data_IF_360876057035
#
_entry.id   IF_360876057035
#
_cell.length_a   1.000
_cell.length_b   1.000
_cell.length_c   1.000
_cell.angle_alpha   90.00
_cell.angle_beta   90.00
_cell.angle_gamma   90.00
#
_symmetry.space_group_name_H-M   'P 1'
#
loop_
_entity.id
_entity.type
_entity.pdbx_description
1 polymer ?
#
# COMPACT_ATOMS: atom_id res chain seq x y z
N UNK A 1 -0.60 34.93 0.15
CA UNK A 1 -0.91 33.72 -0.81
C UNK A 1 -2.48 32.95 -0.29
N UNK A 2 -3.54 33.05 -0.71
CA UNK A 2 -4.69 31.70 -0.49
C UNK A 2 -3.43 30.28 0.02
N UNK A 3 -4.16 29.94 1.09
CA UNK A 3 -3.49 28.60 1.42
C UNK A 3 -4.48 27.71 1.10
N UNK A 4 -4.59 26.42 0.00
CA UNK A 4 -5.25 25.15 0.03
C UNK A 4 -4.86 24.13 0.96
N UNK A 5 -5.48 23.37 1.53
CA UNK A 5 -5.14 22.35 2.04
C UNK A 5 -5.83 20.96 1.53
N UNK A 6 -4.46 20.15 1.55
CA UNK A 6 -5.09 18.36 1.00
C UNK A 6 -4.63 17.57 1.92
N UNK A 7 -5.73 16.43 2.25
CA UNK A 7 -4.85 15.06 2.31
C UNK A 7 -4.76 14.10 1.86
N UNK A 8 -3.56 13.79 1.58
CA UNK A 8 -3.17 12.46 0.53
C UNK A 8 -2.33 11.30 1.30
N UNK A 9 -3.62 10.08 1.00
CA UNK A 9 -3.48 8.41 1.47
C UNK A 9 -2.80 7.57 0.80
N UNK A 10 -2.95 7.83 -0.66
CA UNK A 10 -2.57 7.83 -1.72
C UNK A 10 -2.77 8.68 -2.75
N UNK A 11 -3.03 7.88 -4.09
CA UNK A 11 -2.99 8.79 -5.26
C UNK A 11 -4.36 9.94 -4.95
N UNK A 12 -3.68 11.04 -4.89
CA UNK A 12 -4.60 12.46 -5.10
C UNK A 12 -4.83 13.18 -6.53
N UNK A 13 -6.55 13.65 -7.01
CA UNK A 13 -6.67 14.36 -8.12
C UNK A 13 -7.53 15.47 -7.36
N UNK A 14 -6.22 16.82 -7.67
CA UNK A 14 -7.14 18.36 -7.47
C UNK A 14 -7.55 18.67 -8.17
N UNK A 15 -9.07 19.38 -8.06
CA UNK A 15 -9.48 20.10 -9.05
C UNK A 15 -8.94 21.72 -8.93
N UNK A 16 -8.84 22.01 -10.07
CA UNK A 16 -8.63 23.70 -9.98
C UNK A 16 -9.15 24.75 -10.57
N UNK A 17 -9.69 25.34 -9.79
CA UNK A 17 -10.73 26.27 -9.77
C UNK A 17 -10.23 26.76 -10.95
N UNK A 18 -10.67 27.51 -12.20
CA UNK A 18 -10.81 28.79 -12.84
C UNK A 18 -10.68 29.79 -12.65
N UNK A 19 -9.76 30.61 -12.25
CA UNK A 19 -10.42 32.10 -12.14
C UNK A 19 -11.33 32.89 -13.08
N UNK A 20 -12.14 33.80 -12.54
CA UNK A 20 -12.84 34.47 -13.78
C UNK A 20 -11.95 35.45 -14.75
N UNK A 21 -13.29 35.46 -16.02
CA UNK A 21 -12.46 36.33 -17.01
C UNK A 21 -11.86 37.85 -16.63
N UNK A 22 -10.39 37.95 -16.88
CA UNK A 22 -9.79 39.16 -17.68
C UNK A 22 -9.13 38.87 -18.33
N UNK A 23 -9.10 38.71 -20.31
CA UNK A 23 -8.83 39.03 -20.89
C UNK A 23 -7.38 38.14 -21.23
N UNK A 24 -7.02 37.06 -21.95
CA UNK A 24 -5.97 36.47 -22.09
C UNK A 24 -5.77 35.14 -22.38
N UNK A 25 -4.57 34.68 -22.80
CA UNK A 25 -4.38 33.28 -22.75
C UNK A 25 -4.12 32.38 -21.21
N UNK A 26 -4.93 32.09 -20.75
CA UNK A 26 -4.48 31.02 -18.86
C UNK A 26 -3.34 30.16 -19.58
N UNK A 27 -2.90 30.71 -18.56
CA UNK A 27 -1.67 29.38 -17.96
C UNK A 27 -1.64 29.36 -16.39
N UNK A 28 -2.09 28.02 -16.07
CA UNK A 28 -1.19 27.90 -14.69
C UNK A 28 -0.23 26.46 -14.45
N UNK A 29 1.09 27.21 -13.71
CA UNK A 29 2.03 26.17 -13.52
C UNK A 29 2.52 25.94 -12.02
N UNK A 30 2.93 24.94 -11.51
CA UNK A 30 3.29 24.61 -9.91
C UNK A 30 4.41 24.16 -10.01
N UNK A 31 5.48 25.27 -8.82
CA UNK A 31 6.46 24.69 -8.78
C UNK A 31 6.73 24.12 -7.54
N UNK A 32 8.01 23.66 -6.96
CA UNK A 32 7.94 23.52 -5.96
C UNK A 32 7.76 24.80 -4.11
N UNK A 33 7.33 24.32 -3.51
CA UNK A 33 7.27 24.92 -2.45
C UNK A 33 8.00 24.55 -1.17
N UNK A 34 7.87 24.67 0.65
CA UNK A 34 8.23 23.57 1.34
C UNK A 34 8.13 22.57 1.74
N UNK A 35 9.38 21.82 1.33
CA UNK A 35 9.83 20.48 1.65
C UNK A 35 8.94 19.67 0.37
N UNK A 36 9.82 19.92 -0.65
CA UNK A 36 10.20 19.43 -2.09
C UNK A 36 11.51 19.66 -3.05
N UNK A 37 11.92 18.17 -2.51
CA UNK A 37 13.26 18.02 -3.31
C UNK A 37 13.48 18.22 -4.94
N UNK A 38 13.90 18.68 -5.36
CA UNK A 38 13.75 18.55 -6.65
C UNK A 38 13.02 18.54 -7.39
N UNK A 39 11.91 19.30 -6.90
CA UNK A 39 10.62 19.84 -7.62
C UNK A 39 11.32 21.12 -8.72
N UNK A 40 10.54 21.32 -9.34
CA UNK A 40 10.66 22.74 -10.44
C UNK A 40 10.46 23.74 -10.01
N UNK A 41 11.42 25.02 -9.78
CA UNK A 41 11.77 26.04 -9.09
C UNK A 41 10.91 27.08 -10.29
N UNK A 42 10.67 27.02 -11.63
CA UNK A 42 10.52 27.92 -12.50
C UNK A 42 9.55 27.49 -13.44
N UNK A 43 8.69 27.91 -13.78
CA UNK A 43 7.80 27.66 -15.22
C UNK A 43 8.38 27.49 -16.56
N UNK A 44 8.46 26.56 -17.54
CA UNK A 44 9.01 26.50 -18.55
C UNK A 44 7.72 26.86 -19.83
N UNK A 45 8.01 26.69 -20.74
CA UNK A 45 7.25 26.58 -22.27
C UNK A 45 7.42 25.43 -23.05
N UNK A 46 6.86 24.28 -23.00
CA UNK A 46 6.68 23.29 -23.23
C UNK A 46 5.81 21.76 -23.00
N UNK A 47 5.84 20.87 -24.24
CA UNK A 47 5.77 19.36 -23.71
C UNK A 47 7.02 18.50 -23.11
N UNK A 48 6.32 17.37 -22.16
CA UNK A 48 7.53 17.24 -21.26
C UNK A 48 7.35 15.95 -20.41
N UNK A 49 8.09 15.60 -19.60
CA UNK A 49 7.66 13.72 -18.87
C UNK A 49 7.26 14.47 -17.95
N UNK A 50 6.47 13.68 -17.17
CA UNK A 50 6.18 14.10 -15.71
C UNK A 50 7.42 14.76 -14.83
N UNK A 51 6.34 15.52 -14.06
CA UNK A 51 7.45 16.44 -12.96
C UNK A 51 7.32 15.17 -11.46
N UNK A 52 8.49 14.54 -11.56
CA UNK A 52 9.05 13.96 -10.38
C UNK A 52 9.97 14.71 -9.73
N UNK A 53 9.67 14.57 -8.17
CA UNK A 53 9.98 15.45 -7.17
C UNK A 53 10.20 14.42 -5.69
N UNK A 54 10.90 14.71 -4.95
CA UNK A 54 10.79 14.20 -3.70
C UNK A 54 10.44 15.15 -2.69
N UNK A 55 9.70 14.05 -1.48
CA UNK A 55 9.28 14.63 0.19
C UNK A 55 10.21 14.08 1.07
N UNK A 56 10.06 14.52 2.01
CA UNK A 56 10.87 14.11 3.21
C UNK A 56 9.25 13.62 4.18
N UNK A 57 8.94 12.09 4.06
CA UNK A 57 8.17 12.14 5.18
C UNK A 57 8.85 11.28 6.63
N UNK A 58 8.47 11.33 7.98
CA UNK A 58 8.31 10.68 9.18
C UNK A 58 8.19 9.53 9.46
N UNK A 59 8.62 8.42 9.75
CA UNK A 59 7.66 7.29 10.71
C UNK A 59 7.46 7.74 11.73
N UNK A 60 6.87 6.47 12.53
CA UNK A 60 6.39 7.14 13.80
C UNK A 60 7.49 7.48 15.32
N UNK A 61 9.19 6.99 14.90
CA UNK A 61 9.99 6.96 15.58
C UNK A 61 10.07 8.32 14.86
N UNK A 62 9.81 8.86 14.53
CA UNK A 62 10.10 10.58 13.80
C UNK A 62 11.37 10.40 12.73
N UNK A 63 12.12 9.44 12.24
CA UNK A 63 12.99 9.23 11.09
C UNK A 63 12.71 9.64 10.16
N UNK A 64 13.54 10.42 9.42
CA UNK A 64 13.02 10.94 7.85
C UNK A 64 13.92 9.62 7.02
N UNK A 65 12.70 9.76 5.56
CA UNK A 65 12.73 8.70 4.79
C UNK A 65 12.55 9.77 3.02
N UNK A 66 12.89 9.36 2.63
CA UNK A 66 12.96 10.53 1.17
C UNK A 66 11.85 9.84 0.28
N UNK A 67 10.98 10.14 -0.07
CA UNK A 67 9.63 9.55 -0.75
C UNK A 67 8.90 10.44 -2.42
N UNK A 68 9.29 10.10 -3.69
CA UNK A 68 9.01 10.00 -4.94
C UNK A 68 7.92 10.27 -5.09
N UNK A 69 7.41 11.45 -5.55
CA UNK A 69 6.24 11.67 -5.93
C UNK A 69 6.40 11.76 -7.76
N UNK A 70 5.60 11.29 -8.05
CA UNK A 70 4.75 11.78 -9.53
C UNK A 70 3.44 13.15 -9.84
N UNK A 71 3.90 14.33 -10.21
CA UNK A 71 2.94 14.65 -10.68
C UNK A 71 2.87 15.29 -12.03
N UNK A 72 1.42 15.50 -12.14
CA UNK A 72 1.06 16.31 -13.44
C UNK A 72 -0.25 16.71 -13.32
N UNK A 73 -0.38 17.57 -14.94
CA UNK A 73 -1.76 18.17 -14.95
C UNK A 73 -2.57 17.62 -15.91
N UNK A 74 -3.85 17.24 -15.80
CA UNK A 74 -4.97 16.64 -16.68
C UNK A 74 -5.96 17.58 -16.94
N UNK A 75 -7.25 17.03 -17.92
CA UNK A 75 -8.68 17.94 -18.24
C UNK A 75 -9.30 17.13 -17.72
N UNK A 76 -10.23 17.18 -17.47
CA UNK A 76 -11.61 16.68 -17.06
C UNK A 76 -11.27 14.92 -16.45
N UNK A 77 -10.12 14.62 -15.78
CA UNK A 77 -9.20 13.64 -15.20
C UNK A 77 -8.41 12.78 -16.70
N UNK A 78 -9.02 12.85 -17.69
CA UNK A 78 -8.57 12.43 -18.65
C UNK A 78 -7.10 13.37 -18.61
N UNK A 79 -6.03 12.44 -19.49
CA UNK A 79 -4.52 12.73 -20.04
C UNK A 79 -5.05 13.99 -21.42
N UNK A 80 -4.32 14.95 -21.49
CA UNK A 80 -4.65 15.56 -23.07
C UNK A 80 -3.88 14.73 -23.77
N UNK A 81 -4.68 14.26 -25.45
CA UNK A 81 -4.66 13.58 -26.45
C UNK A 81 -3.14 13.92 -26.71
N UNK A 82 -2.19 12.44 -26.54
CA UNK A 82 -0.86 12.84 -26.85
C UNK A 82 0.63 13.53 -25.72
N UNK A 83 -0.04 14.42 -25.20
CA UNK A 83 0.77 15.26 -24.11
C UNK A 83 0.55 14.96 -22.60
N UNK A 84 1.36 14.69 -21.91
CA UNK A 84 2.22 14.86 -20.73
C UNK A 84 2.50 15.90 -20.46
N UNK A 85 1.67 16.38 -19.36
CA UNK A 85 2.06 18.51 -19.46
C UNK A 85 2.80 18.17 -18.10
N UNK A 86 4.20 18.60 -17.55
CA UNK A 86 4.33 18.72 -16.64
C UNK A 86 3.92 19.74 -15.78
N UNK A 87 3.83 19.97 -14.35
CA UNK A 87 3.63 20.93 -13.19
C UNK A 87 3.69 22.26 -13.47
N UNK A 88 5.04 22.54 -13.98
CA UNK A 88 5.27 23.72 -14.31
C UNK A 88 5.32 23.80 -15.70
N UNK A 89 4.28 23.46 -16.44
CA UNK A 89 4.47 23.71 -17.78
C UNK A 89 3.04 24.67 -17.97
N UNK A 90 3.38 26.29 -18.67
CA UNK A 90 1.72 26.57 -19.03
C UNK A 90 0.95 26.34 -20.35
N UNK A 91 1.20 24.86 -21.07
CA UNK A 91 0.33 24.52 -22.07
C UNK A 91 -0.57 24.41 -21.55
N UNK A 92 -1.75 24.79 -22.50
CA UNK A 92 -3.35 24.25 -22.71
C UNK A 92 -3.13 23.45 -23.81
N UNK A 93 -3.96 22.08 -23.11
CA UNK A 93 -3.90 21.02 -23.96
C UNK A 93 -4.64 21.33 -25.60
N UNK A 94 -3.48 21.24 -26.58
CA UNK A 94 -3.72 22.03 -27.91
C UNK A 94 -4.80 21.04 -28.65
N UNK A 95 -6.45 20.98 -28.79
CA UNK A 95 -7.02 20.74 -29.76
C UNK A 95 -8.00 22.19 -30.24
N UNK A 96 -8.00 22.65 -31.07
CA UNK A 96 -8.40 23.53 -31.82
C UNK A 96 -10.39 23.05 -32.15
N UNK A 97 -10.75 23.70 -31.68
CA UNK A 97 -11.28 25.08 -31.73
C UNK A 97 -10.96 26.00 -30.25
N UNK A 98 -10.91 24.95 -29.27
CA UNK A 98 -11.08 25.28 -27.77
C UNK A 98 -9.96 24.58 -26.99
N UNK A 99 -8.78 25.47 -27.35
CA UNK A 99 -7.79 25.26 -26.15
C UNK A 99 -8.69 24.99 -24.61
N UNK A 100 -8.45 24.39 -23.83
CA UNK A 100 -8.99 23.62 -22.99
C UNK A 100 -7.76 23.64 -21.90
N UNK A 101 -7.99 24.18 -20.68
CA UNK A 101 -7.00 24.16 -19.73
C UNK A 101 -7.19 22.94 -18.70
N UNK A 102 -5.88 22.94 -18.23
CA UNK A 102 -6.12 21.98 -17.35
C UNK A 102 -6.75 22.38 -15.86
N UNK A 103 -7.70 21.59 -15.60
CA UNK A 103 -8.40 21.54 -14.37
C UNK A 103 -7.97 20.59 -13.54
N UNK A 104 -7.16 20.21 -13.37
CA UNK A 104 -7.07 19.08 -12.38
C UNK A 104 -4.93 18.78 -12.23
N UNK A 105 -4.78 18.99 -11.14
CA UNK A 105 -3.53 18.85 -10.51
C UNK A 105 -3.49 17.14 -9.85
N UNK A 106 -2.49 16.55 -10.46
CA UNK A 106 -2.77 14.46 -10.31
C UNK A 106 -1.23 14.57 -9.54
N UNK A 107 -1.58 13.94 -8.22
CA UNK A 107 -0.03 13.48 -7.96
C UNK A 107 -0.20 12.30 -7.16
N UNK A 108 1.14 11.52 -7.60
CA UNK A 108 1.10 9.99 -7.03
C UNK A 108 2.23 9.72 -6.32
N UNK A 109 1.98 8.57 -6.00
CA UNK A 109 3.92 7.73 -5.55
C UNK A 109 4.37 7.43 -6.44
N UNK A 110 5.67 7.60 -6.95
CA UNK A 110 6.57 6.97 -8.26
C UNK A 110 6.99 5.55 -7.58
N UNK A 111 5.88 4.71 -8.07
CA UNK A 111 6.21 3.14 -7.47
C UNK A 111 7.33 2.73 -8.40
N UNK A 112 8.62 3.73 -9.31
CA UNK A 112 9.48 2.79 -9.53
C UNK A 112 10.45 3.71 -9.37
N UNK A 113 10.50 4.64 -8.56
CA UNK A 113 11.73 5.37 -7.64
C UNK A 113 11.46 4.65 -6.04
N UNK A 114 10.55 4.63 -5.70
CA UNK A 114 10.10 4.25 -4.31
C UNK A 114 10.46 2.52 -3.77
N UNK A 115 10.90 1.97 -4.83
CA UNK A 115 11.02 0.45 -4.92
C UNK A 115 11.56 -0.01 -4.02
N UNK A 116 13.04 0.81 -3.35
CA UNK A 116 13.84 0.32 -1.97
C UNK A 116 13.36 0.67 -0.99
N UNK A 117 12.42 1.64 -0.34
CA UNK A 117 11.41 2.14 0.05
C UNK A 117 10.47 1.10 0.54
N UNK A 118 9.54 0.86 -0.73
CA UNK A 118 9.14 -0.32 -0.46
C UNK A 118 9.64 -1.25 -0.06
N UNK A 119 10.63 -1.96 -0.64
CA UNK A 119 11.20 -2.90 -0.54
C UNK A 119 11.40 -2.56 1.41
N UNK A 120 12.26 -1.93 2.03
CA UNK A 120 12.59 -2.20 3.05
C UNK A 120 11.25 -1.37 4.21
N UNK A 121 10.59 -0.56 4.02
CA UNK A 121 9.65 -0.13 4.98
C UNK A 121 8.52 -0.63 4.71
N UNK A 122 7.98 -1.71 3.65
CA UNK A 122 6.43 -1.98 3.39
C UNK A 122 5.64 -2.10 4.99
N UNK A 123 4.85 -1.24 5.07
CA UNK A 123 3.35 -1.60 6.06
C UNK A 123 3.78 -0.65 6.74
N UNK A 124 4.94 0.34 6.84
CA UNK A 124 5.47 1.53 7.65
C UNK A 124 4.19 2.68 7.49
N UNK A 125 4.11 3.52 8.49
CA UNK A 125 3.01 4.78 8.27
C UNK A 125 4.06 5.87 8.12
N UNK A 126 3.97 6.13 7.16
CA UNK A 126 5.06 7.52 6.97
C UNK A 126 4.18 9.00 6.64
N UNK A 127 4.20 9.57 7.40
CA UNK A 127 3.50 11.41 7.69
C UNK A 127 4.13 12.02 7.31
N UNK A 128 4.15 13.63 6.66
CA UNK A 128 4.37 14.92 6.88
C UNK A 128 3.81 15.54 5.83
N UNK A 129 4.30 17.27 5.81
CA UNK A 129 3.68 17.90 4.72
C UNK A 129 4.78 18.15 4.05
N UNK A 130 4.38 18.69 2.62
CA UNK A 130 4.98 19.36 1.53
C UNK A 130 3.63 20.69 0.91
N UNK A 131 4.11 21.36 0.02
CA UNK A 131 3.53 22.06 -0.55
C UNK A 131 4.07 22.71 -2.38
N UNK A 132 3.32 23.30 -2.90
CA UNK A 132 3.43 23.29 -4.36
C UNK A 132 2.51 24.63 -4.24
N UNK A 133 3.54 25.88 -4.85
CA UNK A 133 2.64 27.00 -5.12
C UNK A 133 2.49 27.01 -6.68
N UNK A 134 1.05 27.09 -6.59
CA UNK A 134 0.43 27.76 -8.19
C UNK A 134 0.49 29.21 -8.55
N UNK A 135 1.29 29.34 -9.66
CA UNK A 135 1.55 30.27 -10.22
C UNK A 135 0.72 30.57 -11.43
N UNK A 136 -0.50 31.69 -11.43
CA UNK A 136 -0.95 32.12 -13.03
C UNK A 136 -0.42 32.99 -13.47
N UNK A 137 -0.43 32.87 -14.96
CA UNK A 137 0.03 34.32 -15.77
C UNK A 137 -0.75 34.51 -16.66
N UNK A 138 -0.83 35.78 -17.13
CA UNK A 138 -1.30 36.52 -18.02
C UNK A 138 -0.74 36.17 -19.50
N UNK A 139 0.63 36.70 -19.09
CA UNK A 139 1.82 36.28 -20.55
C UNK A 139 3.10 36.13 -19.80
N UNK A 140 4.38 35.52 -20.55
CA UNK A 140 5.35 34.87 -19.90
C UNK A 140 6.39 36.07 -18.89
N UNK A 141 5.39 37.43 -18.99
CA UNK A 141 6.36 38.37 -18.10
C UNK A 141 5.68 39.11 -16.63
N UNK A 142 3.97 38.38 -16.51
CA UNK A 142 3.45 39.15 -15.62
C UNK A 142 2.65 37.47 -14.73
N UNK A 143 3.04 37.34 -13.45
CA UNK A 143 1.96 36.34 -12.42
C UNK A 143 0.93 37.56 -12.34
N UNK A 144 -0.50 36.94 -12.16
CA UNK A 144 -1.80 37.26 -11.85
C UNK A 144 -2.07 37.24 -10.89
N UNK A 145 -1.31 35.87 -10.25
CA UNK A 145 -2.14 35.40 -8.76
C UNK A 145 -1.23 33.98 -8.44
N UNK A 146 -0.95 34.45 -7.12
CA UNK A 146 -0.38 32.42 -6.83
C UNK A 146 -1.19 32.10 -5.68
N UNK A 147 -1.48 30.91 -5.44
CA UNK A 147 -1.58 30.54 -4.42
C UNK A 147 -0.96 28.99 -4.19
N UNK A 148 -0.91 29.22 -2.50
CA UNK A 148 -0.37 27.82 -2.22
C UNK A 148 -1.16 26.71 -1.73
N UNK A 149 -0.45 25.12 -2.13
CA UNK A 149 -1.41 24.35 -2.10
C UNK A 149 -0.48 23.37 -0.77
N UNK A 150 -1.04 23.07 0.28
CA UNK A 150 -0.29 22.36 0.97
C UNK A 150 -0.83 20.64 1.46
N UNK A 151 -0.21 20.07 1.51
CA UNK A 151 -0.35 18.28 1.34
C UNK A 151 -0.62 17.93 2.43
N UNK A 152 -1.26 17.20 3.57
CA UNK A 152 -0.66 16.82 4.29
C UNK A 152 -1.08 15.04 4.05
N UNK A 153 0.63 14.60 4.02
CA UNK A 153 0.48 12.96 3.41
C UNK A 153 0.59 11.75 4.70
N UNK A 154 -0.32 11.10 4.83
CA UNK A 154 -0.59 10.33 5.20
C UNK A 154 -0.66 8.60 4.82
N UNK A 155 0.96 8.10 4.34
CA UNK A 155 0.78 7.05 3.66
C UNK A 155 1.35 5.81 4.27
N UNK A 156 0.67 4.94 3.82
CA UNK A 156 0.89 3.26 4.65
C UNK A 156 1.68 2.80 3.30
N UNK A 157 2.74 2.58 3.40
CA UNK A 157 3.64 1.93 2.32
C UNK A 157 3.45 0.66 2.19
N UNK A 158 3.07 1.02 0.70
CA UNK A 158 2.40 -0.46 -0.05
C UNK A 158 3.02 -1.88 0.14
N UNK A 159 2.28 -2.60 0.94
CA UNK A 159 2.85 -4.24 0.85
C UNK A 159 2.48 -5.14 0.08
N UNK A 160 3.45 -5.66 -0.74
CA UNK A 160 2.97 -7.12 -1.66
C UNK A 160 1.83 -7.84 -0.87
N UNK A 161 0.55 -7.94 -1.90
CA UNK A 161 -1.05 -8.61 -0.97
C UNK A 161 -0.92 -9.76 -1.82
N UNK A 162 -1.29 -11.05 -1.01
CA UNK A 162 -1.53 -12.02 -1.87
C UNK A 162 -2.99 -12.78 -1.19
N UNK A 163 -4.13 -13.03 -2.08
CA UNK A 163 -4.98 -13.06 -1.15
C UNK A 163 -5.69 -14.76 -1.94
N UNK A 164 -5.83 -15.35 -0.82
CA UNK A 164 -7.11 -16.64 -0.52
C UNK A 164 -7.95 -16.54 -0.32
N UNK A 165 -8.12 -17.51 -0.83
CA UNK A 165 -10.34 -17.98 -0.85
C UNK A 165 -10.08 -19.36 0.40
N UNK A 166 -10.79 -19.51 1.24
CA UNK A 166 -10.99 -20.20 2.56
C UNK A 166 -12.37 -20.92 2.45
N UNK A 167 -12.87 -21.99 1.97
CA UNK A 167 -14.08 -22.99 2.26
C UNK A 167 -14.24 -23.88 3.33
N UNK A 168 -13.05 -24.51 2.97
CA UNK A 168 -12.59 -26.00 3.79
C UNK A 168 -10.92 -25.79 4.52
N UNK A 169 -10.22 -26.77 5.21
CA UNK A 169 -8.99 -27.02 5.41
C UNK A 169 -8.21 -27.04 3.91
N UNK A 170 -7.01 -25.22 3.94
CA UNK A 170 -6.56 -25.61 2.78
C UNK A 170 -5.04 -25.46 3.08
N UNK A 171 -4.46 -25.72 2.16
CA UNK A 171 -2.68 -25.83 1.51
C UNK A 171 -2.11 -24.99 0.94
N UNK A 172 -1.53 -23.70 1.42
CA UNK A 172 -1.29 -23.13 0.40
C UNK A 172 0.11 -23.18 0.16
N UNK A 173 0.67 -23.22 -1.38
CA UNK A 173 2.02 -23.04 -1.87
C UNK A 173 2.75 -22.15 -1.56
N UNK A 174 3.65 -21.89 -1.11
CA UNK A 174 4.48 -20.58 -0.23
C UNK A 174 5.43 -20.36 -1.35
N UNK A 175 5.53 -19.91 -2.20
CA UNK A 175 6.89 -19.52 -3.03
C UNK A 175 7.78 -18.87 -2.14
N UNK A 176 8.77 -19.89 -2.74
CA UNK A 176 10.46 -18.84 -1.80
C UNK A 176 10.22 -17.30 -2.20
N UNK A 177 10.32 -16.43 -0.78
CA UNK A 177 10.73 -14.93 -1.12
C UNK A 177 12.14 -15.37 -1.81
N UNK A 178 11.94 -14.30 -3.48
CA UNK A 178 12.93 -13.98 -4.45
C UNK A 178 14.25 -13.58 -3.58
N UNK A 179 15.50 -13.69 -3.13
CA UNK A 179 16.83 -13.08 -2.64
C UNK A 179 17.50 -12.18 -3.41
N UNK A 180 18.03 -11.58 -2.69
CA UNK A 180 19.48 -10.62 -2.79
C UNK A 180 20.98 -11.59 -1.67
N UNK A 181 20.72 -11.33 -0.48
CA UNK A 181 21.58 -11.87 0.31
C UNK A 181 21.00 -12.63 1.80
N UNK A 182 21.48 -13.63 2.24
CA UNK A 182 21.45 -14.22 3.65
C UNK A 182 20.84 -15.55 3.85
N UNK A 183 19.98 -15.71 4.96
CA UNK A 183 19.19 -16.94 5.26
C UNK A 183 17.95 -17.24 4.36
N UNK A 184 17.02 -17.80 4.02
CA UNK A 184 15.88 -18.07 3.28
C UNK A 184 14.80 -18.14 4.18
N UNK A 185 15.43 -18.32 5.36
CA UNK A 185 13.65 -18.19 6.58
C UNK A 185 12.53 -17.74 6.56
N UNK A 186 11.78 -17.73 6.36
CA UNK A 186 10.31 -16.91 6.54
C UNK A 186 9.47 -17.24 7.87
N UNK A 187 8.42 -16.70 8.03
CA UNK A 187 7.33 -17.02 9.04
C UNK A 187 6.43 -16.03 9.45
N UNK A 188 5.08 -16.60 9.25
CA UNK A 188 4.02 -16.09 9.87
C UNK A 188 3.55 -15.51 10.99
N UNK A 189 3.10 -14.27 11.11
CA UNK A 189 3.00 -13.94 12.53
C UNK A 189 1.39 -13.37 12.57
N UNK A 190 0.46 -12.95 13.12
CA UNK A 190 -0.95 -12.39 13.21
C UNK A 190 -0.78 -11.01 12.66
N UNK A 191 -1.56 -11.18 11.63
CA UNK A 191 -2.52 -9.38 10.71
C UNK A 191 -3.56 -9.18 11.23
N UNK A 192 -4.57 -8.52 10.33
CA UNK A 192 -6.25 -8.55 10.68
C UNK A 192 -6.93 -9.37 10.97
N UNK A 193 -7.42 -9.28 12.00
CA UNK A 193 -8.46 -9.65 12.60
C UNK A 193 -8.06 -11.49 13.03
N UNK A 194 -7.09 -11.31 13.59
CA UNK A 194 -6.69 -12.50 14.38
C UNK A 194 -6.46 -12.34 15.70
N UNK A 195 -6.79 -13.35 16.54
CA UNK A 195 -6.53 -13.08 17.87
C UNK A 195 -6.30 -14.04 18.52
N UNK A 196 -5.45 -14.10 19.40
CA UNK A 196 -4.16 -15.24 19.90
C UNK A 196 -3.68 -15.45 19.01
N UNK A 197 -3.14 -14.76 17.61
CA UNK A 197 -1.81 -15.14 17.03
C UNK A 197 -0.67 -14.46 17.73
N UNK A 198 0.76 -15.67 16.90
CA UNK A 198 2.11 -14.77 17.56
C UNK A 198 2.09 -13.51 16.74
N UNK A 199 2.99 -12.48 17.66
CA UNK A 199 3.11 -11.29 17.15
C UNK A 199 4.75 -11.06 16.53
N UNK A 200 5.26 -11.92 16.95
CA UNK A 200 6.70 -12.30 16.58
C UNK A 200 7.24 -13.44 16.53
N UNK A 201 8.09 -13.64 15.54
CA UNK A 201 8.61 -14.34 14.98
C UNK A 201 10.02 -15.30 15.52
N UNK A 202 9.88 -16.85 16.13
CA UNK A 202 11.11 -17.24 17.12
C UNK A 202 11.92 -18.14 16.02
N UNK A 203 13.13 -18.57 16.46
CA UNK A 203 14.22 -19.05 15.63
C UNK A 203 14.16 -20.12 16.68
N UNK A 204 12.84 -21.30 16.78
CA UNK A 204 12.40 -22.40 17.29
C UNK A 204 12.18 -23.08 16.86
N UNK A 205 12.71 -24.49 16.70
CA UNK A 205 11.86 -25.77 15.95
C UNK A 205 10.75 -26.27 16.67
N UNK A 206 9.54 -25.48 17.00
CA UNK A 206 8.94 -26.48 17.75
C UNK A 206 7.59 -27.27 16.84
N UNK A 207 7.85 -28.41 16.87
CA UNK A 207 6.73 -29.48 16.07
C UNK A 207 5.35 -29.48 16.68
N UNK A 208 5.00 -28.12 16.81
CA UNK A 208 3.32 -28.04 17.16
C UNK A 208 2.45 -27.01 16.21
N UNK A 209 1.39 -26.92 15.71
CA UNK A 209 0.12 -25.89 14.87
C UNK A 209 -0.03 -25.22 16.12
N UNK A 210 0.30 -23.70 15.08
CA UNK A 210 0.05 -22.60 15.91
C UNK A 210 -1.73 -22.64 15.86
N UNK A 211 -2.21 -22.30 17.32
CA UNK A 211 -3.83 -22.05 17.42
C UNK A 211 -4.14 -20.82 17.84
N UNK A 212 -4.64 -20.05 16.67
CA UNK A 212 -5.49 -18.97 17.01
C UNK A 212 -6.93 -18.31 16.64
N UNK A 213 -7.34 -17.41 16.51
CA UNK A 213 -9.43 -17.20 16.55
C UNK A 213 -9.53 -15.74 15.46
N UNK A 214 -10.42 -16.00 14.60
CA UNK A 214 -10.47 -14.87 13.64
C UNK A 214 -12.12 -14.52 14.20
N UNK A 215 -12.60 -13.30 13.58
CA UNK A 215 -13.99 -13.05 14.04
C UNK A 215 -14.95 -13.23 12.80
N UNK A 216 -15.65 -14.49 12.31
CA UNK A 216 -16.23 -14.37 11.30
C UNK A 216 -18.09 -14.58 11.80
N UNK A 217 -18.48 -13.70 10.37
CA UNK A 217 -20.12 -13.18 10.25
C UNK A 217 -20.98 -14.14 9.74
N UNK A 218 -22.30 -14.39 10.54
CA UNK A 218 -23.19 -15.17 9.73
C UNK A 218 -23.58 -14.60 8.69
N UNK A 219 -23.23 -15.43 7.61
CA UNK A 219 -23.94 -14.70 5.96
C UNK A 219 -25.48 -15.29 5.94
N UNK A 220 -26.26 -14.44 6.75
CA UNK A 220 -27.51 -14.55 6.15
C UNK A 220 -28.34 -13.18 6.50
N UNK A 221 -29.32 -13.07 5.41
CA UNK A 221 -30.12 -12.02 5.35
C UNK A 221 -30.62 -10.84 6.39
N UNK A 222 -30.68 -11.48 7.76
CA UNK A 222 -31.34 -11.31 8.70
C UNK A 222 -30.54 -10.75 9.95
N UNK A 223 -29.31 -11.73 10.05
CA UNK A 223 -28.77 -11.83 10.79
C UNK A 223 -26.84 -11.51 11.04
N UNK A 224 -26.25 -10.79 11.89
CA UNK A 224 -25.22 -10.31 11.86
C UNK A 224 -24.61 -10.17 13.15
N UNK A 225 -24.57 -11.67 13.25
CA UNK A 225 -24.12 -12.37 14.47
C UNK A 225 -22.66 -12.88 14.11
N UNK A 226 -21.81 -12.46 14.97
CA UNK A 226 -20.33 -12.58 15.43
C UNK A 226 -20.09 -13.57 15.89
N UNK A 227 -19.27 -14.85 15.08
CA UNK A 227 -18.58 -15.78 15.71
C UNK A 227 -17.05 -15.84 15.91
N UNK A 228 -16.42 -16.16 17.10
CA UNK A 228 -15.18 -16.19 16.82
C UNK A 228 -14.74 -17.72 16.95
N UNK A 229 -14.14 -18.09 15.51
CA UNK A 229 -13.69 -19.06 14.94
C UNK A 229 -12.61 -19.72 15.06
N UNK A 230 -12.09 -20.89 15.65
CA UNK A 230 -10.93 -21.07 15.82
C UNK A 230 -9.70 -22.04 14.69
N UNK A 231 -8.88 -21.25 14.44
CA UNK A 231 -7.58 -22.09 13.57
C UNK A 231 -6.68 -22.67 13.39
N UNK A 232 -6.47 -23.84 12.67
CA UNK A 232 -5.37 -24.64 13.47
C UNK A 232 -4.20 -24.10 12.12
N UNK A 233 -2.93 -23.79 11.89
CA UNK A 233 -1.92 -23.34 11.00
C UNK A 233 -0.50 -24.14 11.59
N UNK A 234 0.11 -24.39 10.18
CA UNK A 234 0.99 -25.01 10.40
C UNK A 234 1.97 -24.53 8.82
N UNK A 235 3.03 -24.76 9.11
CA UNK A 235 4.27 -24.50 7.99
C UNK A 235 4.52 -26.35 8.00
N UNK A 236 4.49 -26.39 6.55
CA UNK A 236 4.59 -27.62 5.89
C UNK A 236 6.17 -28.01 5.34
N UNK A 237 7.35 -28.95 5.45
CA UNK A 237 8.31 -29.14 4.46
C UNK A 237 8.59 -30.77 3.71
N UNK A 238 8.66 -30.47 2.84
CA UNK A 238 8.86 -31.51 2.23
C UNK A 238 9.58 -32.75 2.43
N UNK A 239 10.77 -32.21 3.38
CA UNK A 239 11.92 -33.04 3.76
C UNK A 239 12.31 -33.86 5.16
N UNK A 240 11.13 -33.31 5.67
CA UNK A 240 11.12 -34.70 6.68
C UNK A 240 11.01 -33.82 8.64
N UNK A 241 10.30 -32.54 8.53
CA UNK A 241 9.76 -32.13 9.82
C UNK A 241 8.47 -31.70 9.21
N UNK A 242 7.51 -32.63 10.33
CA UNK A 242 6.25 -33.18 10.30
C UNK A 242 5.07 -31.41 9.81
N UNK A 243 5.38 -30.80 11.18
CA UNK A 243 4.61 -29.47 11.21
C UNK A 243 5.34 -28.79 11.81
N UNK A 244 5.51 -27.49 11.69
CA UNK A 244 5.96 -26.68 12.50
C UNK A 244 5.19 -25.00 12.82
N UNK A 245 5.41 -24.45 14.04
CA UNK A 245 4.54 -23.12 14.39
C UNK A 245 4.55 -22.22 13.14
N UNK A 246 3.71 -21.46 13.03
CA UNK A 246 3.31 -20.93 11.69
C UNK A 246 4.66 -19.64 12.15
N UNK A 247 5.14 -18.89 13.20
CA UNK A 247 5.98 -17.97 13.57
C UNK A 247 7.40 -18.50 13.77
N UNK A 248 7.59 -19.86 13.08
CA UNK A 248 9.16 -20.29 13.27
C UNK A 248 10.23 -19.78 11.84
N UNK A 249 11.16 -19.43 12.44
CA UNK A 249 12.31 -19.43 11.61
C UNK A 249 13.14 -20.40 10.82
N UNK A 250 13.54 -21.26 12.20
CA UNK A 250 14.51 -22.39 12.21
C UNK A 250 14.14 -23.58 11.51
N UNK A 251 14.91 -24.08 10.36
CA UNK A 251 14.78 -24.72 9.09
C UNK A 251 15.14 -25.95 9.61
N UNK A 252 14.47 -27.67 9.65
CA UNK A 252 14.65 -28.52 10.56
C UNK A 252 15.67 -29.52 9.82
N UNK A 253 17.02 -28.88 8.97
CA UNK A 253 17.59 -29.72 8.33
C UNK A 253 19.39 -29.17 8.37
N UNK A 254 20.48 -29.20 8.83
CA UNK A 254 22.05 -28.85 8.72
C UNK A 254 22.05 -28.39 7.85
N UNK A 255 21.57 -28.93 6.34
CA UNK A 255 21.94 -28.03 5.36
C UNK A 255 20.92 -27.32 4.89
N UNK A 256 20.85 -25.83 5.05
CA UNK A 256 20.58 -24.76 3.79
C UNK A 256 20.35 -24.90 2.57
N UNK A 257 19.01 -24.94 2.71
CA UNK A 257 18.73 -24.47 1.32
C UNK A 257 17.48 -24.45 0.95
N UNK A 258 16.45 -25.34 1.80
CA UNK A 258 14.93 -25.17 0.79
C UNK A 258 14.11 -24.51 2.01
N UNK A 259 13.53 -23.51 1.53
CA UNK A 259 12.69 -23.01 2.62
C UNK A 259 11.56 -23.86 2.53
N UNK A 260 10.46 -23.73 3.54
CA UNK A 260 9.09 -24.34 3.86
C UNK A 260 8.39 -23.83 2.43
N UNK A 261 7.59 -24.91 1.98
CA UNK A 261 6.95 -24.47 0.97
C UNK A 261 4.74 -24.31 1.01
N UNK A 262 4.80 -25.00 2.48
CA UNK A 262 3.23 -24.82 2.78
C UNK A 262 2.88 -24.00 3.93
N UNK A 263 1.76 -23.51 3.64
CA UNK A 263 0.94 -22.91 4.60
C UNK A 263 -0.25 -23.70 4.97
N UNK A 264 -0.54 -24.55 5.88
CA UNK A 264 -2.00 -24.92 5.70
C UNK A 264 -2.98 -24.66 7.22
N UNK A 265 -3.65 -24.41 6.64
CA UNK A 265 -4.83 -23.68 7.63
C UNK A 265 -6.23 -24.73 7.75
N UNK A 266 -6.51 -25.02 8.78
CA UNK A 266 -7.51 -25.79 9.26
C UNK A 266 -8.67 -25.02 10.17
N UNK A 267 -9.56 -25.59 10.24
CA UNK A 267 -10.73 -24.87 11.50
C UNK A 267 -10.62 -25.63 12.48
N UNK A 268 -10.07 -25.54 13.75
CA UNK A 268 -10.07 -26.43 14.81
C UNK A 268 -11.41 -27.08 15.16
N UNK A 269 -11.25 -28.11 15.00
CA UNK A 269 -12.78 -29.46 15.37
C UNK A 269 -13.35 -29.45 16.37
N UNK A 270 -12.18 -29.49 17.74
CA UNK A 270 -12.73 -29.45 18.90
C UNK A 270 -13.28 -27.95 19.59
N UNK A 271 -12.88 -27.12 19.12
CA UNK A 271 -13.03 -25.34 19.61
C UNK A 271 -13.97 -25.01 19.23
N UNK A 272 -14.46 -25.69 17.61
CA UNK A 272 -15.55 -24.99 16.99
C UNK A 272 -16.82 -25.76 17.02
N UNK A 273 -16.90 -27.04 18.08
CA UNK A 273 -18.02 -27.69 18.18
C UNK A 273 -19.21 -27.01 18.73
N UNK A 274 -18.81 -25.98 19.16
CA UNK A 274 -20.29 -25.05 20.03
C UNK A 274 -20.71 -24.01 19.00
N UNK A 275 -19.97 -23.79 17.41
CA UNK A 275 -20.73 -23.17 16.57
C UNK A 275 -21.60 -23.98 16.02
N UNK A 276 -23.11 -23.01 15.64
CA UNK A 276 -24.50 -23.66 15.22
C UNK A 276 -23.99 -24.52 13.76
N UNK A 277 -24.21 -25.92 13.64
CA UNK A 277 -23.90 -26.27 12.16
C UNK A 277 -25.08 -26.33 11.01
N UNK A 278 -24.38 -25.95 10.11
CA UNK A 278 -25.37 -25.50 9.20
C UNK A 278 -24.85 -24.32 8.55
N UNK A 279 -24.62 -23.63 8.76
CA UNK A 279 -24.86 -21.95 9.04
C UNK A 279 -23.43 -21.47 8.38
N UNK A 280 -23.54 -20.87 7.24
CA UNK A 280 -22.35 -20.24 6.59
C UNK A 280 -21.92 -18.91 7.55
N UNK A 281 -20.66 -18.96 7.44
CA UNK A 281 -19.63 -17.89 8.29
C UNK A 281 -18.75 -17.00 7.12
N UNK A 282 -18.66 -16.05 7.19
CA UNK A 282 -17.64 -15.20 5.90
C UNK A 282 -17.56 -13.90 6.70
N UNK A 283 -15.64 -13.37 6.13
CA UNK A 283 -15.27 -13.10 6.70
C UNK A 283 -13.95 -12.69 6.43
N UNK A 284 -12.99 -11.95 6.67
CA UNK A 284 -11.31 -11.69 6.24
C UNK A 284 -10.54 -11.62 7.29
N UNK A 285 -9.40 -12.06 7.32
CA UNK A 285 -8.17 -12.17 8.25
C UNK A 285 -7.18 -12.02 7.27
N UNK A 286 -5.48 -11.65 8.11
CA UNK A 286 -4.54 -11.44 7.95
C UNK A 286 -3.74 -11.95 8.01
N UNK A 287 -2.62 -12.60 7.66
CA UNK A 287 -1.01 -13.04 8.14
C UNK A 287 -0.04 -12.37 7.64
N UNK A 288 0.90 -11.92 8.12
CA UNK A 288 1.88 -11.00 8.11
C UNK A 288 3.24 -12.21 7.84
N UNK A 289 3.98 -12.08 6.36
CA UNK A 289 4.69 -13.02 6.08
C UNK A 289 6.00 -11.95 6.48
N UNK A 290 7.18 -12.58 7.47
CA UNK A 290 8.38 -11.75 7.77
C UNK A 290 9.36 -13.01 7.29
N UNK A 291 10.11 -12.15 7.40
CA UNK A 291 11.74 -13.00 6.74
C UNK A 291 13.11 -12.86 8.04
N UNK A 292 14.07 -13.92 7.99
CA UNK A 292 14.54 -13.80 8.99
C UNK A 292 16.05 -13.03 8.31
N UNK A 293 17.47 -12.46 8.94
CA UNK A 293 16.80 -11.86 10.62
C UNK A 293 16.12 -10.97 10.72
N UNK A 294 15.96 -9.95 10.03
CA UNK A 294 15.81 -8.47 10.20
C UNK A 294 14.26 -8.71 10.53
N UNK A 295 13.31 -8.92 11.67
CA UNK A 295 12.15 -8.71 12.24
C UNK A 295 11.77 -7.68 11.06
N UNK A 296 12.11 -6.01 10.88
CA UNK A 296 12.15 -5.05 10.19
C UNK A 296 11.85 -5.12 8.85
N UNK A 297 10.78 -4.88 8.56
CA UNK A 297 10.00 -4.62 7.42
C UNK A 297 10.05 -4.55 6.02
N UNK A 298 11.27 -5.44 5.97
CA UNK A 298 12.09 -5.21 4.25
C UNK A 298 11.81 -6.22 3.31
N UNK A 299 10.74 -7.39 3.25
CA UNK A 299 10.26 -8.37 2.92
C UNK A 299 9.09 -8.51 3.50
N UNK A 300 8.00 -7.63 3.76
CA UNK A 300 6.56 -8.17 4.42
C UNK A 300 5.79 -8.50 2.99
N UNK A 301 5.00 -9.74 3.31
CA UNK A 301 4.02 -10.16 2.52
C UNK A 301 2.63 -10.17 3.19
N UNK A 302 1.54 -9.24 2.77
CA UNK A 302 0.09 -9.99 3.62
C UNK A 302 -0.37 -10.76 3.01
N UNK A 303 -0.61 -11.91 3.61
CA UNK A 303 -2.34 -12.77 3.05
C UNK A 303 -3.12 -12.88 3.75
N UNK A 304 -3.78 -12.39 2.63
CA UNK A 304 -5.05 -11.70 3.23
C UNK A 304 -6.20 -13.38 2.86
N UNK A 305 -6.99 -13.55 3.59
CA UNK A 305 -7.42 -14.74 3.70
C UNK A 305 -8.75 -13.94 3.78
N UNK A 306 -10.01 -14.69 2.32
CA UNK A 306 -11.77 -14.46 2.55
C UNK A 306 -12.19 -15.63 2.98
N UNK A 307 -12.91 -15.95 3.89
CA UNK A 307 -13.67 -17.20 4.29
C UNK A 307 -14.83 -17.10 4.00
N UNK A 308 -15.30 -17.95 3.15
CA UNK A 308 -16.52 -18.78 3.09
C UNK A 308 -17.01 -19.99 3.69
N UNK A 309 -17.33 -19.96 4.39
CA UNK A 309 -17.30 -21.78 5.12
C UNK A 309 -18.19 -21.92 5.45
N UNK A 310 -19.29 -23.42 5.41
CA UNK A 310 -20.32 -23.90 5.75
C UNK A 310 -19.79 -24.75 6.89
N UNK A 311 -20.05 -24.03 7.80
CA UNK A 311 -20.09 -25.25 9.53
C UNK A 311 -20.61 -26.50 9.39
N UNK A 312 -19.87 -27.75 9.33
CA UNK A 312 -20.48 -28.65 9.54
C UNK A 312 -21.32 -28.98 10.41
N UNK A 313 -22.37 -29.85 10.01
CA UNK A 313 -23.32 -30.02 11.12
C UNK A 313 -23.06 -30.85 12.20
#
# INVERSE_FOLDING_TARGET
PPVISHTMKGEVSVALKPIKRTTGKRSSAFVGGSNTIGAPTKMIWGVGVFTRFAVELKDKEGQPHKVHLVANLRIDGKRCWGMKIPINSAITCANKPKNKLANKLHIAFDGALNKDLVKKFAGTRLTGNFSLKRLQWKNPRHALSSEMHEFAVDWIVPVKVVNHTINRDVSIDIKPIKRTTGHKSAAFVGGFNTIGAPTKMVWSSSAVSTKFSVILHAHDKHNSAAYKVHLVADITSKLGCARMTINSAATCSKRYEEPYNGLDISFDKALNKKLPGGITLKGHFSLKRLQWPHMNTTNLEMHNFEVNWKVPP
#
